data_IF_934117644163
#
_entry.id   IF_934117644163
#
_cell.length_a   1.000
_cell.length_b   1.000
_cell.length_c   1.000
_cell.angle_alpha   90.00
_cell.angle_beta   90.00
_cell.angle_gamma   90.00
#
_symmetry.space_group_name_H-M   'P 1'
#
loop_
_entity.id
_entity.type
_entity.pdbx_description
1 polymer ?
#
# COMPACT_ATOMS: atom_id res chain seq x y z
N UNK A 1 -5.20 -21.27 17.30
CA UNK A 1 -6.26 -19.81 17.14
C UNK A 1 -5.69 -18.78 16.52
N UNK A 2 -4.19 -17.90 16.75
CA UNK A 2 -3.41 -17.26 15.37
C UNK A 2 -3.72 -17.30 14.38
N UNK A 3 -3.37 -18.78 13.90
CA UNK A 3 -3.14 -19.63 12.61
C UNK A 3 -4.50 -19.01 11.33
N UNK A 4 -5.64 -19.60 12.37
CA UNK A 4 -6.99 -19.53 11.41
C UNK A 4 -6.99 -17.59 11.26
N UNK A 5 -6.97 -17.57 11.74
CA UNK A 5 -7.06 -15.76 11.56
C UNK A 5 -6.55 -15.19 10.96
N UNK A 6 -4.88 -15.48 10.86
CA UNK A 6 -4.42 -15.20 9.52
C UNK A 6 -4.75 -15.61 8.46
N UNK A 7 -5.49 -16.76 7.89
CA UNK A 7 -6.02 -17.97 7.22
C UNK A 7 -7.14 -16.66 6.55
N UNK A 8 -8.09 -16.37 7.80
CA UNK A 8 -9.39 -15.86 7.31
C UNK A 8 -8.89 -14.56 7.08
N UNK A 9 -8.03 -14.06 7.50
CA UNK A 9 -7.59 -12.30 7.45
C UNK A 9 -7.26 -12.36 5.61
N UNK A 10 -6.37 -13.17 5.63
CA UNK A 10 -5.74 -13.29 4.26
C UNK A 10 -6.90 -13.51 3.22
N UNK A 11 -7.40 -14.48 3.37
CA UNK A 11 -8.91 -14.51 2.65
C UNK A 11 -9.63 -13.71 2.37
N UNK A 12 -10.16 -12.54 3.23
CA UNK A 12 -10.60 -11.74 2.72
C UNK A 12 -10.04 -10.75 2.61
N UNK A 13 -8.74 -10.16 2.70
CA UNK A 13 -7.68 -8.99 2.00
C UNK A 13 -7.88 -9.69 0.40
N UNK A 14 -7.69 -10.76 0.55
CA UNK A 14 -7.42 -11.63 -1.29
C UNK A 14 -8.79 -11.25 -2.52
N UNK A 15 -10.14 -11.26 -1.24
CA UNK A 15 -11.50 -11.10 -1.87
C UNK A 15 -11.64 -9.52 -1.96
N UNK A 16 -11.96 -8.82 -0.90
CA UNK A 16 -12.33 -7.38 -0.24
C UNK A 16 -11.42 -6.77 -0.78
N UNK A 17 -10.18 -6.64 -0.49
CA UNK A 17 -8.86 -5.50 -0.29
C UNK A 17 -9.04 -4.48 -1.62
N UNK A 18 -8.38 -3.06 -1.41
CA UNK A 18 -8.84 -2.54 -2.72
C UNK A 18 -7.55 -2.66 -3.69
N UNK A 19 -7.66 -2.91 -5.17
CA UNK A 19 -6.81 -2.70 -5.92
C UNK A 19 -6.12 -1.94 -5.54
N UNK A 20 -4.63 -2.23 -5.84
CA UNK A 20 -3.72 -0.98 -5.98
C UNK A 20 -3.08 -0.54 -6.44
N UNK A 21 -3.17 0.14 -7.59
CA UNK A 21 -2.35 0.58 -8.78
C UNK A 21 -0.81 1.55 -8.79
N UNK A 22 -0.27 1.81 -8.94
CA UNK A 22 1.21 2.10 -9.90
C UNK A 22 0.52 3.33 -10.11
N UNK A 23 0.69 4.85 -9.05
CA UNK A 23 -0.13 5.90 -9.74
C UNK A 23 0.81 6.40 -10.63
N UNK A 24 2.45 6.16 -11.34
CA UNK A 24 2.81 6.72 -12.08
C UNK A 24 2.72 6.06 -13.43
N UNK A 25 2.48 4.86 -13.46
CA UNK A 25 2.63 3.75 -14.77
C UNK A 25 0.67 3.35 -14.90
N UNK A 26 0.39 3.41 -13.68
CA UNK A 26 -1.32 2.33 -13.70
C UNK A 26 -1.04 1.00 -13.29
N UNK A 27 0.31 0.56 -13.65
CA UNK A 27 0.62 -1.06 -13.30
C UNK A 27 -0.61 -1.29 -12.24
N UNK A 28 -1.19 -2.91 -12.02
CA UNK A 28 -1.70 -3.36 -11.26
C UNK A 28 -0.46 -3.59 -9.85
N UNK A 29 -0.65 -3.20 -8.61
CA UNK A 29 0.50 -3.49 -7.94
C UNK A 29 0.08 -4.70 -6.95
N UNK A 30 -1.35 -4.92 -6.47
CA UNK A 30 -1.74 -5.71 -6.22
C UNK A 30 -3.00 -5.13 -4.91
N UNK A 31 -3.35 -6.14 -3.65
CA UNK A 31 -4.43 -5.52 -3.16
C UNK A 31 -4.00 -5.53 -1.61
N UNK A 32 -4.95 -4.83 -1.05
CA UNK A 32 -4.60 -4.15 0.40
C UNK A 32 -6.02 -3.75 1.05
N UNK A 33 -5.96 -4.06 2.39
CA UNK A 33 -7.06 -3.45 2.82
C UNK A 33 -6.54 -1.87 3.62
N UNK A 34 -6.80 -0.90 2.85
CA UNK A 34 -6.35 0.41 3.46
C UNK A 34 -7.39 1.26 4.10
N UNK A 35 -6.73 1.35 5.55
CA UNK A 35 -7.71 2.06 6.35
C UNK A 35 -6.85 3.13 6.95
N UNK A 36 -7.56 4.27 7.18
CA UNK A 36 -6.97 5.94 7.48
C UNK A 36 -7.94 5.92 9.09
N UNK A 37 -7.02 5.60 10.64
CA UNK A 37 -6.62 5.17 11.70
C UNK A 37 -5.78 6.46 12.34
N UNK A 38 -6.68 7.16 13.47
CA UNK A 38 -5.64 8.17 13.98
C UNK A 38 -4.83 9.00 13.31
N UNK A 39 -5.03 9.77 12.54
CA UNK A 39 -4.46 10.22 11.12
C UNK A 39 -2.80 9.06 10.73
N UNK A 40 -3.16 7.93 10.94
CA UNK A 40 -2.14 7.52 9.69
C UNK A 40 -2.66 6.44 8.84
N UNK A 41 -2.15 6.25 7.86
CA UNK A 41 -3.15 5.11 6.80
C UNK A 41 -2.19 3.63 6.97
N UNK A 42 -2.96 3.18 7.26
CA UNK A 42 -2.44 1.59 7.52
C UNK A 42 -3.19 0.72 6.41
N UNK A 43 -2.02 0.17 5.98
CA UNK A 43 -2.41 -0.87 4.44
C UNK A 43 -1.71 -2.28 5.23
N UNK A 44 -2.92 -3.13 5.32
CA UNK A 44 -2.67 -4.19 5.67
C UNK A 44 -2.99 -4.97 4.82
N UNK A 45 -2.19 -6.48 4.93
CA UNK A 45 -2.23 -7.44 3.79
C UNK A 45 -2.15 -7.35 2.65
N UNK A 46 -0.76 -6.27 2.30
CA UNK A 46 -1.09 -6.39 0.85
C UNK A 46 -0.70 -7.58 -0.23
N UNK A 47 -1.07 -7.97 -0.56
CA UNK A 47 -0.67 -8.93 -1.92
C UNK A 47 0.54 -8.96 -2.95
N UNK A 48 0.66 -7.84 -3.17
CA UNK A 48 1.59 -7.39 -3.98
C UNK A 48 3.25 -7.86 -3.86
N UNK A 49 4.52 -7.14 -4.38
CA UNK A 49 5.80 -7.43 -4.15
C UNK A 49 6.27 -6.72 -4.24
N UNK A 50 6.84 -5.98 -3.07
CA UNK A 50 7.85 -4.79 -2.59
C UNK A 50 7.08 -4.23 -1.96
N UNK A 51 8.21 -3.20 -1.35
CA UNK A 51 7.59 -2.14 -0.33
C UNK A 51 7.07 -1.40 -1.84
N UNK A 52 5.57 -0.49 -0.97
CA UNK A 52 5.06 0.48 -1.09
C UNK A 52 5.39 2.03 -0.64
N UNK A 53 5.52 2.61 -2.06
CA UNK A 53 6.16 4.49 -1.48
C UNK A 53 4.75 4.93 -1.71
N UNK A 54 4.37 6.11 -0.71
CA UNK A 54 3.50 6.40 -0.66
C UNK A 54 3.42 7.97 -1.44
N UNK A 55 2.88 8.53 -2.61
CA UNK A 55 2.96 9.93 -3.54
C UNK A 55 2.16 10.70 -3.22
N UNK A 56 2.17 11.86 -3.15
CA UNK A 56 1.32 13.02 -3.71
C UNK A 56 1.10 13.08 -4.91
N UNK A 57 -0.26 13.64 -5.22
CA UNK A 57 -1.21 13.53 -6.77
C UNK A 57 -1.27 14.80 -6.98
N UNK A 58 -1.05 15.17 -8.19
CA UNK A 58 -1.77 16.05 -8.85
C UNK A 58 -2.95 16.54 -8.47
N UNK A 59 -3.08 17.73 -8.13
CA UNK A 59 -4.64 17.84 -7.75
C UNK A 59 -5.25 18.37 -9.12
N UNK A 60 -6.53 17.61 -10.18
CA UNK A 60 -7.03 18.13 -10.55
C UNK A 60 -7.41 19.76 -10.52
N UNK A 61 -7.85 20.10 -8.69
CA UNK A 61 -8.56 21.58 -8.55
C UNK A 61 -7.62 21.89 -7.51
N UNK A 62 -7.29 23.17 -7.49
CA UNK A 62 -7.00 23.69 -5.99
C UNK A 62 -7.34 23.35 -5.51
N UNK A 63 -7.72 22.51 -4.14
CA UNK A 63 -8.06 22.34 -2.67
C UNK A 63 -7.27 22.42 -1.50
N UNK A 64 -7.24 23.79 -1.05
CA UNK A 64 -6.33 23.69 0.73
C UNK A 64 -6.94 22.55 1.33
N UNK A 65 -7.59 21.94 1.40
CA UNK A 65 -7.88 21.51 3.19
C UNK A 65 -8.03 19.82 2.37
N UNK A 66 -7.93 19.28 1.00
CA UNK A 66 -7.79 18.12 0.81
C UNK A 66 -6.54 17.45 -0.53
N UNK A 67 -5.98 16.82 0.11
CA UNK A 67 -4.48 16.15 -0.60
C UNK A 67 -4.79 14.60 -1.24
N UNK A 68 -4.79 14.69 -2.36
CA UNK A 68 -4.83 13.02 -3.22
C UNK A 68 -3.38 12.44 -2.77
N UNK A 69 -3.54 11.15 -2.21
CA UNK A 69 -2.45 10.28 -1.93
C UNK A 69 -2.28 9.61 -3.20
N UNK A 70 -1.26 8.80 -3.61
CA UNK A 70 -1.53 7.33 -4.32
C UNK A 70 -0.68 6.64 -3.81
N UNK A 71 -0.12 5.70 -4.22
CA UNK A 71 0.70 4.14 -4.06
C UNK A 71 1.46 3.94 -5.37
N UNK A 72 3.37 3.58 -5.15
CA UNK A 72 3.91 3.76 -6.87
C UNK A 72 4.66 2.36 -5.89
N UNK A 73 5.19 1.52 -6.40
CA UNK A 73 6.42 0.36 -6.31
C UNK A 73 7.96 1.39 -5.77
N UNK A 74 7.85 0.96 -4.62
CA UNK A 74 9.42 1.46 -4.05
C UNK A 74 10.53 1.02 -4.92
N UNK A 75 11.29 2.11 -5.44
CA UNK A 75 12.38 1.75 -5.92
C UNK A 75 13.65 0.96 -5.11
N UNK A 76 14.60 0.41 -5.97
CA UNK A 76 15.62 -0.29 -4.97
C UNK A 76 16.16 0.58 -3.50
N UNK A 77 16.45 0.16 -2.74
CA UNK A 77 17.14 0.91 -1.67
C UNK A 77 18.18 1.29 -1.81
N UNK A 78 18.62 2.74 -1.94
CA UNK A 78 20.02 3.38 -1.76
C UNK A 78 20.97 2.66 -1.52
N UNK A 79 20.65 2.26 -0.18
CA UNK A 79 21.66 1.31 0.23
C UNK A 79 21.45 -0.21 0.53
N UNK A 80 22.10 -1.11 -0.19
CA UNK A 80 21.94 -3.14 0.18
C UNK A 80 22.05 -2.97 2.13
N UNK A 81 20.70 -3.75 2.31
CA UNK A 81 21.22 -4.11 3.72
C UNK A 81 22.19 -4.98 4.09
N UNK A 82 23.13 -4.62 4.97
CA UNK A 82 23.69 -5.19 5.65
C UNK A 82 23.35 -6.67 5.87
N UNK A 83 23.42 -7.57 5.42
CA UNK A 83 22.81 -8.99 6.92
C UNK A 83 23.96 -8.89 7.71
N UNK A 84 24.07 -8.44 8.82
CA UNK A 84 24.60 -9.01 9.53
C UNK A 84 24.68 -9.76 9.92
N UNK A 85 25.17 -11.04 9.71
CA UNK A 85 25.62 -12.42 10.15
C UNK A 85 26.29 -12.61 11.78
#
# INVERSE_FOLDING_TARGET
MRALLRHIGDFFIRRLGSPIRDDETGEFLGRALIVIWRGRIHVIGFTGVGPLKLVFRSQERIRYWRQSIGFTRSGAPDFPRHLSE
#
